data_IF_334191118468
#
_entry.id   IF_334191118468
#
_cell.length_a   1.000
_cell.length_b   1.000
_cell.length_c   1.000
_cell.angle_alpha   90.00
_cell.angle_beta   90.00
_cell.angle_gamma   90.00
#
_symmetry.space_group_name_H-M   'P 1'
#
loop_
_entity.id
_entity.type
_entity.pdbx_description
1 polymer ?
#
# COMPACT_ATOMS: atom_id res chain seq x y z
N UNK A 1 -31.44 -9.03 -2.84
CA UNK A 1 -29.85 -8.64 -4.33
C UNK A 1 -29.12 -10.08 -4.51
N UNK A 2 -28.34 -10.30 -5.68
CA UNK A 2 -27.64 -11.30 -4.96
C UNK A 2 -26.40 -10.69 -4.37
N UNK A 3 -25.87 -11.87 -3.55
CA UNK A 3 -24.58 -11.30 -2.80
C UNK A 3 -23.84 -10.93 -3.41
N UNK A 4 -23.37 -9.85 -2.81
CA UNK A 4 -22.08 -9.17 -3.63
C UNK A 4 -21.10 -9.81 -3.26
N UNK A 5 -20.60 -10.68 -4.55
CA UNK A 5 -18.96 -11.74 -4.38
C UNK A 5 -18.30 -11.02 -3.91
N UNK A 6 -17.34 -11.30 -2.71
CA UNK A 6 -16.17 -10.32 -2.08
C UNK A 6 -14.92 -10.50 -3.50
N UNK A 7 -14.90 -11.24 -4.63
CA UNK A 7 -14.47 -10.70 -5.65
C UNK A 7 -15.70 -10.15 -6.82
N UNK A 8 -15.14 -9.42 -7.53
CA UNK A 8 -16.16 -8.77 -8.72
C UNK A 8 -16.10 -10.05 -9.70
N UNK A 9 -17.10 -10.81 -10.56
CA UNK A 9 -16.89 -11.90 -11.43
C UNK A 9 -16.39 -11.38 -12.49
N UNK A 10 -16.28 -10.29 -13.05
CA UNK A 10 -14.83 -9.99 -14.37
C UNK A 10 -13.76 -9.96 -14.00
N UNK A 11 -13.15 -9.78 -12.83
CA UNK A 11 -12.05 -9.54 -12.12
C UNK A 11 -11.48 -10.91 -11.64
N UNK A 12 -12.03 -11.63 -11.62
CA UNK A 12 -11.80 -13.23 -10.80
C UNK A 12 -10.94 -13.79 -11.36
N UNK A 13 -11.09 -13.94 -13.20
CA UNK A 13 -9.84 -14.39 -13.46
C UNK A 13 -7.97 -13.84 -13.48
N UNK A 14 -8.24 -12.36 -13.04
CA UNK A 14 -6.96 -12.05 -13.24
C UNK A 14 -6.30 -11.47 -11.91
N UNK A 15 -7.89 -12.08 -10.42
CA UNK A 15 -7.22 -12.02 -8.86
C UNK A 15 -6.37 -13.16 -8.99
N UNK A 16 -6.94 -14.59 -9.37
CA UNK A 16 -6.61 -15.94 -8.75
C UNK A 16 -4.88 -15.92 -9.45
N UNK A 17 -4.07 -16.44 -8.41
CA UNK A 17 -2.98 -16.32 -8.72
C UNK A 17 -2.59 -17.87 -9.63
N UNK A 18 -1.98 -17.27 -10.99
CA UNK A 18 -1.19 -18.37 -11.42
C UNK A 18 -0.53 -19.38 -11.15
N UNK A 19 -0.95 -20.91 -11.91
CA UNK A 19 -0.16 -22.15 -11.78
C UNK A 19 1.30 -22.39 -11.36
N UNK A 20 1.96 -21.48 -12.04
CA UNK A 20 3.35 -21.53 -12.39
C UNK A 20 3.63 -19.95 -10.98
N UNK A 21 5.02 -20.15 -10.21
CA UNK A 21 5.35 -19.73 -9.35
C UNK A 21 6.16 -18.31 -10.33
N UNK A 22 5.34 -16.97 -9.66
CA UNK A 22 5.44 -15.46 -10.91
C UNK A 22 5.11 -14.57 -10.02
N UNK A 23 5.96 -13.10 -10.41
CA UNK A 23 5.97 -12.06 -10.06
C UNK A 23 4.50 -11.91 -10.70
N UNK A 24 3.93 -10.82 -10.36
CA UNK A 24 2.48 -9.80 -10.26
C UNK A 24 2.54 -8.50 -9.93
N UNK A 25 2.81 -7.55 -11.12
CA UNK A 25 2.68 -5.78 -10.70
C UNK A 25 1.58 -5.60 -10.44
N UNK A 26 1.16 -4.66 -9.57
CA UNK A 26 0.06 -3.93 -9.67
C UNK A 26 0.44 -2.23 -9.24
N UNK A 27 -0.30 -1.82 -10.30
CA UNK A 27 0.55 -0.49 -10.29
C UNK A 27 -1.01 0.50 -9.98
N UNK A 28 -0.82 1.63 -9.59
CA UNK A 28 -1.65 2.44 -9.04
C UNK A 28 -1.49 4.38 -9.54
N UNK A 29 -1.87 5.16 -9.57
CA UNK A 29 -1.56 6.58 -9.64
C UNK A 29 -2.13 7.37 -8.66
N UNK A 30 -1.82 8.35 -8.07
CA UNK A 30 -2.45 9.34 -6.78
C UNK A 30 -3.86 9.62 -6.64
N UNK A 31 -4.40 9.30 -7.69
CA UNK A 31 -5.75 9.68 -7.99
C UNK A 31 -7.03 8.31 -8.04
N UNK A 32 -6.13 7.39 -7.84
CA UNK A 32 -7.12 5.86 -8.05
C UNK A 32 -6.27 4.77 -7.20
N UNK A 33 -6.64 4.86 -5.91
CA UNK A 33 -5.94 3.70 -5.31
C UNK A 33 -6.36 2.38 -5.40
N UNK A 34 -4.80 1.58 -5.49
CA UNK A 34 -4.98 -0.12 -5.56
C UNK A 34 -4.97 -0.65 -4.22
N UNK A 35 -5.64 -0.26 -3.03
CA UNK A 35 -5.73 -0.98 -1.83
C UNK A 35 -6.95 -2.30 -1.69
N UNK A 36 -7.96 -1.39 -2.90
CA UNK A 36 -9.07 -2.40 -2.97
C UNK A 36 -9.16 -3.86 -3.50
N UNK A 37 -7.95 -3.66 -4.38
CA UNK A 37 -7.37 -4.40 -5.34
C UNK A 37 -7.01 -5.54 -4.92
N UNK A 38 -5.62 -5.28 -3.94
CA UNK A 38 -4.92 -5.71 -2.86
C UNK A 38 -5.91 -6.47 -1.67
N UNK A 39 -6.67 -5.88 -1.70
CA UNK A 39 -7.65 -6.88 -0.10
C UNK A 39 -8.65 -8.27 -1.22
N UNK A 40 -8.41 -7.90 -2.43
CA UNK A 40 -8.61 -9.05 -3.56
C UNK A 40 -7.78 -10.12 -3.70
N UNK A 41 -6.89 -9.63 -3.50
CA UNK A 41 -5.64 -10.52 -3.32
C UNK A 41 -5.90 -11.60 -2.42
N UNK A 42 -5.90 -10.66 -1.39
CA UNK A 42 -5.94 -10.99 -0.12
C UNK A 42 -7.03 -12.06 0.03
N UNK A 43 -8.16 -11.61 -0.35
CA UNK A 43 -9.41 -12.87 0.05
C UNK A 43 -9.14 -13.72 -1.08
N UNK A 44 -8.10 -14.12 -2.49
CA UNK A 44 -8.56 -15.18 -3.11
C UNK A 44 -7.58 -15.87 -2.46
N UNK A 45 -6.33 -15.41 -1.93
CA UNK A 45 -5.38 -15.87 -1.53
C UNK A 45 -5.35 -16.71 -0.26
N UNK A 46 -6.39 -16.57 0.79
CA UNK A 46 -6.65 -16.81 2.06
C UNK A 46 -7.86 -17.37 2.19
N UNK A 47 -8.54 -17.38 1.01
CA UNK A 47 -9.58 -18.08 0.63
C UNK A 47 -9.72 -19.94 1.07
N UNK A 48 -10.58 -20.39 1.61
CA UNK A 48 -10.17 -21.99 1.28
C UNK A 48 -11.52 -22.59 0.12
N UNK A 49 -11.02 -22.53 -0.93
CA UNK A 49 -11.62 -23.18 -2.32
C UNK A 49 -12.15 -24.10 -1.39
N UNK A 50 -13.49 -24.51 -1.11
CA UNK A 50 -14.15 -25.81 -0.40
C UNK A 50 -14.45 -26.27 -1.99
N UNK A 51 -14.58 -26.21 -2.96
CA UNK A 51 -14.64 -27.09 -4.19
C UNK A 51 -13.11 -27.42 -5.51
N UNK A 52 -13.55 -28.63 -5.20
CA UNK A 52 -12.81 -29.57 -6.33
C UNK A 52 -11.63 -28.86 -6.82
N UNK A 53 -10.44 -28.61 -6.25
CA UNK A 53 -9.24 -29.00 -6.52
C UNK A 53 -8.12 -28.69 -5.41
N UNK A 54 -6.71 -29.60 -5.58
CA UNK A 54 -6.41 -29.99 -4.25
C UNK A 54 -5.46 -29.05 -4.27
N UNK A 55 -5.61 -27.73 -4.10
CA UNK A 55 -5.02 -26.64 -4.12
C UNK A 55 -5.69 -26.05 -2.56
N UNK A 56 -4.78 -26.29 -1.61
CA UNK A 56 -5.28 -25.51 -0.51
C UNK A 56 -4.44 -24.00 -0.64
N UNK A 57 -5.25 -22.58 0.32
CA UNK A 57 -5.33 -21.53 -0.08
C UNK A 57 -3.52 -21.34 -0.12
N UNK A 58 -3.34 -20.29 0.02
CA UNK A 58 -1.93 -19.53 0.19
C UNK A 58 -1.90 -19.18 1.77
N UNK A 59 -0.84 -19.49 2.44
CA UNK A 59 -0.28 -18.11 3.28
C UNK A 59 0.11 -16.68 2.64
N UNK A 60 -0.42 -15.79 3.57
CA UNK A 60 0.52 -14.40 3.03
C UNK A 60 1.28 -14.07 3.94
N UNK A 61 2.44 -12.65 3.45
CA UNK A 61 2.85 -12.00 4.46
C UNK A 61 2.63 -10.62 3.10
N UNK A 62 1.94 -9.95 3.98
CA UNK A 62 2.03 -8.45 3.61
C UNK A 62 3.40 -7.17 4.03
N UNK A 63 3.88 -6.75 3.21
CA UNK A 63 4.80 -5.75 4.08
C UNK A 63 4.41 -4.40 3.30
N UNK A 64 4.28 -3.45 4.15
CA UNK A 64 3.53 -2.17 3.61
C UNK A 64 4.46 -0.84 4.21
N UNK A 65 4.74 -0.03 3.40
CA UNK A 65 5.36 0.90 3.42
C UNK A 65 4.30 2.22 3.66
N UNK A 66 3.47 2.21 2.61
CA UNK A 66 2.52 3.14 3.04
C UNK A 66 1.56 3.86 4.01
N UNK A 67 1.17 2.26 4.61
CA UNK A 67 -0.04 1.78 5.29
C UNK A 67 -0.10 0.97 6.59
N UNK A 68 -0.14 1.52 7.43
CA UNK A 68 -0.15 0.91 9.08
C UNK A 68 -1.09 -0.82 9.02
N UNK A 69 -0.57 -1.39 9.72
CA UNK A 69 -1.80 -2.50 10.19
C UNK A 69 -3.25 -2.77 10.42
N UNK A 70 -3.41 -1.70 11.30
CA UNK A 70 -4.63 -0.88 11.66
C UNK A 70 -5.91 -0.69 10.19
N UNK A 71 -4.81 0.67 9.54
CA UNK A 71 -5.79 0.37 8.09
C UNK A 71 -6.07 -0.91 7.36
N UNK A 72 -5.25 -1.72 7.03
CA UNK A 72 -5.60 -3.24 6.71
C UNK A 72 -6.37 -4.27 7.31
N UNK A 73 -6.50 -4.50 8.58
CA UNK A 73 -7.37 -4.87 9.59
C UNK A 73 -8.90 -4.09 9.07
N UNK A 74 -9.39 -3.17 8.93
CA UNK A 74 -10.24 -2.19 9.08
C UNK A 74 -10.53 -2.66 7.82
N UNK A 75 -9.75 -1.95 6.89
CA UNK A 75 -10.49 -2.17 4.93
C UNK A 75 -11.02 -3.84 4.45
N UNK A 76 -9.96 -4.80 5.15
CA UNK A 76 -10.09 -6.14 4.95
C UNK A 76 -11.71 -6.68 5.70
N UNK A 77 -11.66 -6.28 6.88
CA UNK A 77 -13.01 -6.71 7.21
C UNK A 77 -14.37 -5.85 7.13
N UNK A 78 -13.81 -4.49 6.12
CA UNK A 78 -14.95 -3.75 5.57
C UNK A 78 -15.76 -4.30 4.83
N UNK A 79 -14.75 -4.37 3.55
CA UNK A 79 -14.64 -4.87 1.97
C UNK A 79 -14.95 -5.76 2.17
N UNK A 80 -14.27 -7.20 2.94
CA UNK A 80 -14.24 -8.55 2.31
C UNK A 80 -14.48 -9.48 3.41
N UNK A 81 -14.79 -8.77 4.68
CA UNK A 81 -15.63 -9.80 6.04
C UNK A 81 -14.08 -10.36 6.31
N UNK A 82 -12.95 -9.94 5.81
CA UNK A 82 -11.85 -10.99 6.51
C UNK A 82 -11.52 -10.33 7.56
N UNK A 83 -11.19 -11.38 8.67
CA UNK A 83 -10.44 -10.96 10.18
C UNK A 83 -8.98 -11.83 9.86
N UNK A 84 -8.52 -10.25 9.84
CA UNK A 84 -6.96 -10.79 9.78
C UNK A 84 -6.04 -11.39 11.12
N UNK A 85 -6.68 -10.91 12.60
CA UNK A 85 -6.39 -11.24 13.46
C UNK A 85 -6.83 -12.49 14.08
N UNK A 86 -7.87 -13.56 13.52
CA UNK A 86 -7.80 -14.62 13.26
C UNK A 86 -7.25 -15.55 12.41
N UNK A 87 -6.74 -14.95 11.87
CA UNK A 87 -5.87 -15.36 10.43
C UNK A 87 -4.46 -15.54 10.76
N UNK A 88 -4.27 -14.50 11.63
CA UNK A 88 -2.59 -14.21 12.26
C UNK A 88 -2.55 -15.14 13.00
N UNK A 89 -3.45 -15.64 14.20
CA UNK A 89 -3.47 -16.70 14.85
C UNK A 89 -3.42 -17.95 14.53
N UNK A 90 -4.09 -18.20 13.33
CA UNK A 90 -4.02 -19.25 12.41
C UNK A 90 -2.80 -19.68 11.70
N UNK A 91 -1.86 -19.00 11.91
CA UNK A 91 -0.64 -18.86 11.11
C UNK A 91 -0.74 -18.76 9.84
N UNK A 92 -1.37 -18.17 8.99
CA UNK A 92 -1.89 -18.07 7.92
C UNK A 92 -1.84 -16.29 7.16
N UNK A 93 -1.66 -16.08 8.26
CA UNK A 93 -1.60 -14.21 7.90
C UNK A 93 -0.15 -13.48 8.54
N UNK A 94 0.65 -12.54 8.40
CA UNK A 94 1.86 -11.85 8.56
C UNK A 94 1.72 -10.68 8.07
N UNK A 95 1.64 -9.13 9.34
CA UNK A 95 1.97 -7.99 8.75
C UNK A 95 3.52 -7.73 9.03
N UNK A 96 3.95 -6.78 7.91
CA UNK A 96 5.89 -6.43 7.98
C UNK A 96 5.47 -4.57 7.73
N UNK A 97 5.41 -4.16 9.16
CA UNK A 97 5.12 -2.76 8.81
C UNK A 97 6.61 -2.21 8.36
N UNK A 98 7.04 -1.19 7.48
CA UNK A 98 7.80 -0.81 6.25
C UNK A 98 8.33 0.35 7.06
N UNK A 99 7.91 1.34 7.46
CA UNK A 99 7.79 2.38 7.88
C UNK A 99 7.63 3.01 9.00
N UNK A 100 7.03 2.48 10.11
CA UNK A 100 6.28 2.79 10.85
C UNK A 100 7.75 2.97 12.18
N UNK A 101 8.47 2.23 12.44
CA UNK A 101 9.74 1.72 12.85
C UNK A 101 10.89 3.08 12.88
N UNK A 102 11.14 3.47 11.55
CA UNK A 102 12.00 4.41 10.81
C UNK A 102 11.51 5.90 10.52
N UNK A 103 10.68 5.89 10.79
CA UNK A 103 10.02 7.56 10.52
C UNK A 103 9.60 8.14 11.69
N UNK A 104 8.84 7.20 12.12
CA UNK A 104 8.15 7.38 13.82
C UNK A 104 8.94 6.68 15.01
N UNK A 105 9.50 6.80 15.20
CA UNK A 105 10.24 7.05 16.80
C UNK A 105 9.52 7.50 17.53
N UNK A 106 8.46 6.77 18.52
CA UNK A 106 7.76 7.17 19.06
C UNK A 106 8.35 8.46 20.19
N UNK A 107 7.86 9.30 20.24
CA UNK A 107 8.25 10.98 21.07
C UNK A 107 7.71 10.44 22.25
N UNK A 108 7.35 9.11 22.84
CA UNK A 108 7.36 8.67 24.06
C UNK A 108 8.27 8.49 25.06
N UNK A 109 9.59 8.63 24.45
CA UNK A 109 10.41 7.85 25.39
C UNK A 109 11.41 8.90 25.47
N UNK A 110 11.55 10.56 25.46
CA UNK A 110 12.57 11.33 25.53
C UNK A 110 11.92 12.61 27.04
N UNK A 111 10.73 12.61 27.47
CA UNK A 111 10.18 13.43 28.78
C UNK A 111 10.18 12.70 29.53
N UNK A 112 10.90 11.29 29.75
CA UNK A 112 11.05 11.49 31.51
C UNK A 112 12.72 11.15 31.55
N UNK A 113 13.37 11.92 31.82
CA UNK A 113 14.84 11.76 32.81
C UNK A 113 16.19 12.89 32.29
N UNK A 114 15.82 14.63 32.22
CA UNK A 114 17.03 15.08 32.54
C UNK A 114 17.01 16.12 33.53
N UNK A 115 17.06 15.88 34.72
CA UNK A 115 17.91 16.19 35.56
C UNK A 115 19.14 16.34 35.84
N UNK A 116 19.81 17.59 35.58
CA UNK A 116 21.01 17.97 36.13
C UNK A 116 22.59 16.82 35.74
N UNK A 117 23.77 17.66 34.81
CA UNK A 117 24.84 17.78 35.46
C UNK A 117 25.24 18.57 34.72
N UNK A 118 25.51 20.27 34.80
CA UNK A 118 26.72 21.03 33.92
C UNK A 118 28.23 20.61 33.87
N UNK A 119 28.85 20.61 33.10
CA UNK A 119 30.26 21.47 33.33
C UNK A 119 30.23 22.23 32.27
N UNK A 120 30.53 23.88 32.97
CA UNK A 120 31.46 24.53 31.92
C UNK A 120 32.86 24.54 31.61
N UNK A 121 33.18 25.00 30.55
CA UNK A 121 34.40 25.70 29.97
C UNK A 121 34.25 26.34 28.40
N UNK A 122 34.64 27.56 28.37
CA UNK A 122 35.27 28.05 27.58
C UNK A 122 35.20 28.44 25.90
N UNK A 123 34.73 30.28 26.14
CA UNK A 123 34.64 30.94 25.11
C UNK A 123 34.80 30.52 23.58
N UNK A 124 34.31 31.16 22.66
CA UNK A 124 33.96 32.52 21.98
C UNK A 124 33.01 33.09 20.83
N UNK A 125 32.71 34.18 21.32
CA UNK A 125 32.01 34.81 20.32
C UNK A 125 32.25 35.64 19.23
N UNK A 126 31.99 36.12 17.89
CA UNK A 126 31.78 37.02 17.35
C UNK A 126 30.57 37.07 16.31
N UNK A 127 29.61 37.47 16.28
CA UNK A 127 29.34 39.36 16.00
C UNK A 127 28.71 39.50 14.85
N UNK A 128 27.43 39.70 14.73
CA UNK A 128 26.22 39.59 13.53
C UNK A 128 26.81 41.12 12.76
N UNK A 129 26.45 41.29 11.69
CA UNK A 129 25.87 42.56 10.74
C UNK A 129 24.77 41.72 9.75
N UNK A 130 23.27 42.10 9.78
CA UNK A 130 22.58 43.16 9.56
C UNK A 130 21.79 43.32 8.13
N UNK A 131 20.29 43.17 8.96
CA UNK A 131 19.47 43.26 8.14
C UNK A 131 19.12 44.46 6.85
N UNK A 132 18.85 44.60 5.95
CA UNK A 132 17.55 46.05 6.01
C UNK A 132 16.45 45.41 5.35
N UNK A 133 15.10 45.90 6.02
CA UNK A 133 13.89 45.60 5.97
C UNK A 133 13.41 46.66 4.88
N UNK A 134 12.57 45.98 3.97
CA UNK A 134 11.63 47.12 2.61
C UNK A 134 10.39 46.30 2.78
N UNK A 135 9.37 46.15 3.11
CA UNK A 135 7.80 46.49 2.79
C UNK A 135 7.40 45.83 1.62
N UNK A 136 6.36 45.49 2.19
CA UNK A 136 4.92 44.80 1.23
C UNK A 136 4.41 45.66 0.39
N UNK A 137 3.58 45.60 -0.54
CA UNK A 137 2.31 45.43 -0.68
C UNK A 137 1.46 44.04 -0.81
N UNK A 138 0.27 44.53 -0.24
CA UNK A 138 -0.93 43.12 -0.42
C UNK A 138 -1.85 43.15 -1.46
N UNK A 139 -1.68 42.15 -2.51
CA UNK A 139 -2.86 42.51 -3.39
C UNK A 139 -4.19 41.28 -3.09
N UNK A 140 -5.22 41.53 -2.62
CA UNK A 140 -6.29 40.81 -3.00
C UNK A 140 -6.96 39.59 -3.64
N UNK A 141 -8.12 38.68 -2.85
CA UNK A 141 -8.97 38.20 -3.12
C UNK A 141 -9.86 38.32 -3.92
N UNK A 142 -10.49 37.67 -4.75
CA UNK A 142 -11.71 38.03 -6.14
C UNK A 142 -12.95 38.15 -4.99
N UNK A 143 -13.80 38.74 -4.83
CA UNK A 143 -15.17 38.89 -4.69
C UNK A 143 -16.28 37.88 -5.22
N UNK A 144 -17.20 37.67 -3.98
CA UNK A 144 -18.34 37.15 -4.16
C UNK A 144 -19.60 38.21 -3.93
N UNK A 145 -20.69 38.27 -4.46
CA UNK A 145 -21.74 39.48 -4.68
C UNK A 145 -22.93 39.27 -3.10
N UNK A 146 -23.18 40.54 -2.66
CA UNK A 146 -23.23 41.11 -1.64
C UNK A 146 -24.98 41.38 -1.27
N UNK A 147 -25.01 40.91 -0.03
CA UNK A 147 -26.50 41.28 0.66
C UNK A 147 -27.14 40.32 1.74
N UNK A 148 -26.95 41.17 2.93
CA UNK A 148 -28.09 41.58 3.93
C UNK A 148 -27.21 41.92 5.33
N UNK A 149 -28.06 43.09 6.08
CA UNK A 149 -27.32 43.54 7.29
C UNK A 149 -28.25 43.92 8.30
N UNK A 150 -28.13 43.04 9.37
CA UNK A 150 -28.86 43.77 10.41
C UNK A 150 -28.42 43.02 11.82
N UNK A 151 -27.80 44.13 13.19
CA UNK A 151 -27.38 44.62 13.88
C UNK A 151 -26.36 44.26 15.07
N UNK A 152 -25.70 45.31 15.42
CA UNK A 152 -24.86 44.87 16.46
C UNK A 152 -25.15 44.98 17.94
N UNK A 153 -24.90 44.51 18.96
CA UNK A 153 -25.27 44.45 20.66
C UNK A 153 -23.82 44.71 20.96
N UNK A 154 -23.23 45.71 21.95
CA UNK A 154 -22.11 45.62 22.75
C UNK A 154 -21.99 44.82 24.12
N UNK A 155 -20.49 46.02 24.62
CA UNK A 155 -19.91 44.06 25.59
C UNK A 155 -20.64 44.72 27.37
N UNK A 156 -20.46 43.57 28.12
CA UNK A 156 -19.35 43.78 29.02
C UNK A 156 -18.60 42.52 29.52
N UNK A 157 -17.45 42.92 30.08
CA UNK A 157 -16.74 41.90 30.88
C UNK A 157 -17.09 40.97 31.73
N UNK A 158 -15.73 39.93 32.61
CA UNK A 158 -15.68 38.90 33.07
C UNK A 158 -16.01 37.89 33.64
N UNK A 159 -15.94 36.62 33.97
CA UNK A 159 -16.15 35.88 35.37
C UNK A 159 -15.01 34.68 35.35
N UNK A 160 -14.36 34.93 36.63
CA UNK A 160 -13.27 34.37 36.55
C UNK A 160 -13.16 32.47 37.27
N UNK A 161 -12.51 31.78 36.88
CA UNK A 161 -11.98 30.89 37.54
C UNK A 161 -12.46 30.08 38.53
N UNK A 162 -12.61 28.44 38.41
CA UNK A 162 -12.92 27.53 39.46
C UNK A 162 -12.00 26.44 38.54
N UNK A 163 -10.59 25.94 39.18
CA UNK A 163 -10.42 25.33 40.10
C UNK A 163 -10.80 24.14 40.34
N UNK A 164 -9.94 23.52 39.44
CA UNK A 164 -9.91 21.83 39.53
C UNK A 164 -9.03 20.78 40.30
N UNK A 165 -9.75 20.28 41.62
CA UNK A 165 -8.53 19.34 42.53
C UNK A 165 -9.10 18.34 42.04
N UNK A 166 -7.88 16.84 42.32
CA UNK A 166 -8.02 15.76 41.39
C UNK A 166 -8.40 14.34 42.31
N UNK A 167 -8.94 13.41 41.07
CA UNK A 167 -9.17 12.17 41.97
C UNK A 167 -9.08 11.31 41.08
N UNK A 168 -8.24 10.51 41.37
CA UNK A 168 -7.49 9.24 41.45
C UNK A 168 -7.37 8.69 39.76
N UNK A 169 -6.23 8.70 38.87
CA UNK A 169 -5.47 8.44 38.13
C UNK A 169 -5.71 6.64 38.24
N UNK A 170 -6.22 5.70 38.02
CA UNK A 170 -6.59 4.35 37.84
C UNK A 170 -5.23 4.37 36.79
N UNK A 171 -4.38 3.96 36.93
CA UNK A 171 -3.24 3.22 35.89
C UNK A 171 -3.79 2.21 35.54
N UNK A 172 -4.18 1.83 33.97
CA UNK A 172 -4.43 1.73 32.82
C UNK A 172 -3.46 1.10 32.06
N UNK A 173 -2.35 0.31 32.47
CA UNK A 173 -1.54 -0.20 31.42
C UNK A 173 -2.11 -1.15 30.14
N UNK A 174 -2.21 -0.05 29.36
CA UNK A 174 -2.51 -0.67 27.30
C UNK A 174 -1.59 -1.08 26.81
N UNK A 175 -0.66 -2.30 27.27
CA UNK A 175 0.19 -3.13 27.05
C UNK A 175 -0.58 -3.82 25.46
N UNK A 176 -0.73 -3.08 24.68
CA UNK A 176 -1.79 -3.74 23.31
C UNK A 176 -1.20 -4.66 22.78
N UNK A 177 -1.40 -5.62 22.92
CA UNK A 177 -0.87 -6.84 21.53
C UNK A 177 -0.35 -6.33 20.48
N UNK A 178 1.30 -6.30 19.91
CA UNK A 178 1.39 -5.56 18.41
C UNK A 178 2.29 -6.91 18.39
N UNK A 179 1.70 -8.40 17.64
CA UNK A 179 2.32 -9.71 17.38
C UNK A 179 2.96 -9.16 15.85
N UNK A 180 3.21 -7.76 15.35
CA UNK A 180 3.48 -7.48 14.14
C UNK A 180 5.50 -6.88 14.16
N UNK A 181 5.90 -7.46 13.00
CA UNK A 181 7.36 -6.89 12.77
C UNK A 181 7.17 -5.52 12.69
N UNK A 182 8.41 -4.82 13.25
CA UNK A 182 8.33 -3.56 12.37
C UNK A 182 10.16 -3.25 11.66
N UNK A 183 9.90 -2.59 10.39
CA UNK A 183 11.54 -2.71 9.80
C UNK A 183 12.12 -2.04 10.51
N UNK A 184 13.67 -1.84 11.21
CA UNK A 184 14.01 -1.41 12.16
C UNK A 184 15.24 -0.06 11.47
N UNK A 185 15.65 -0.55 10.13
CA UNK A 185 16.57 0.39 9.60
C UNK A 185 16.11 -0.06 8.51
N UNK A 186 16.68 1.28 7.22
CA UNK A 186 16.89 1.46 6.10
C UNK A 186 17.41 0.85 5.09
N UNK A 187 18.27 -0.49 5.96
CA UNK A 187 18.86 -1.28 4.81
C UNK A 187 18.35 -2.54 4.48
N UNK A 188 18.88 -3.02 2.94
CA UNK A 188 18.38 -4.01 1.92
C UNK A 188 18.82 -5.11 3.40
N UNK A 189 20.22 -5.32 3.85
CA UNK A 189 19.98 -6.48 4.34
C UNK A 189 19.24 -6.46 5.29
N UNK A 190 18.83 -5.66 6.70
CA UNK A 190 17.71 -5.51 7.57
C UNK A 190 16.24 -5.88 6.92
N UNK A 191 15.89 -5.51 5.89
CA UNK A 191 14.81 -5.86 5.21
C UNK A 191 14.66 -7.22 4.86
N UNK A 192 15.93 -7.53 4.25
CA UNK A 192 15.78 -9.32 3.85
C UNK A 192 16.09 -10.52 4.77
N UNK A 193 16.50 -9.91 6.18
CA UNK A 193 16.49 -10.61 7.09
C UNK A 193 15.29 -10.91 7.53
N UNK A 194 14.98 -9.86 8.05
CA UNK A 194 13.36 -9.52 8.39
C UNK A 194 12.12 -10.37 7.77
N UNK A 195 11.80 -10.29 6.14
CA UNK A 195 11.16 -10.80 5.25
C UNK A 195 11.62 -12.15 5.78
N UNK A 196 12.70 -12.73 5.19
CA UNK A 196 12.70 -14.11 5.21
C UNK A 196 12.67 -14.71 6.62
N UNK A 197 13.16 -14.11 7.83
CA UNK A 197 12.54 -14.26 9.39
C UNK A 197 11.24 -14.79 9.28
N UNK A 198 9.93 -13.68 8.95
CA UNK A 198 8.71 -13.70 8.95
C UNK A 198 7.98 -14.95 7.89
N UNK A 199 9.05 -15.08 6.93
CA UNK A 199 8.60 -16.44 6.05
C UNK A 199 8.48 -17.40 6.52
N UNK A 200 9.51 -18.08 6.75
CA UNK A 200 10.17 -18.90 7.83
C UNK A 200 9.30 -18.80 9.10
N UNK A 201 9.28 -17.72 9.85
CA UNK A 201 8.30 -18.45 10.78
C UNK A 201 6.39 -18.46 10.61
N UNK A 202 6.51 -17.75 9.55
CA UNK A 202 4.84 -18.24 8.92
C UNK A 202 4.74 -19.87 8.36
N UNK A 203 5.71 -20.15 7.68
CA UNK A 203 6.05 -21.05 7.43
C UNK A 203 6.02 -22.61 8.46
N UNK A 204 6.59 -22.38 9.31
CA UNK A 204 6.73 -23.37 10.56
C UNK A 204 5.40 -23.27 11.31
N UNK A 205 4.68 -21.80 11.49
CA UNK A 205 3.40 -22.05 12.40
C UNK A 205 1.83 -22.51 11.25
N UNK A 206 2.28 -22.91 9.69
CA UNK A 206 1.50 -23.10 8.88
C UNK A 206 1.34 -24.64 9.17
N UNK A 207 2.72 -25.79 9.46
CA UNK A 207 2.50 -26.89 9.37
C UNK A 207 1.79 -27.50 10.74
N UNK A 208 0.74 -27.25 10.63
CA UNK A 208 -0.10 -27.93 11.78
C UNK A 208 -0.41 -29.57 11.20
N UNK A 209 -0.19 -30.45 12.19
CA UNK A 209 -0.37 -31.83 11.95
C UNK A 209 -1.34 -32.38 10.95
N UNK A 210 -2.85 -31.42 10.75
CA UNK A 210 -3.86 -32.10 9.92
C UNK A 210 -3.53 -31.87 8.32
N UNK A 211 -3.52 -31.52 7.69
CA UNK A 211 -2.69 -30.90 6.18
C UNK A 211 -1.50 -31.70 5.57
N UNK A 212 -1.60 -32.67 4.50
CA UNK A 212 -0.59 -33.38 4.25
C UNK A 212 0.14 -33.00 3.42
N UNK A 213 0.30 -31.38 2.82
CA UNK A 213 1.38 -30.44 1.99
C UNK A 213 1.12 -29.22 2.25
N UNK A 214 2.61 -28.36 2.18
CA UNK A 214 3.17 -27.20 2.97
C UNK A 214 2.13 -26.26 2.26
N UNK A 215 1.43 -25.51 2.60
CA UNK A 215 0.82 -24.37 2.05
C UNK A 215 2.21 -23.74 0.98
N UNK A 216 2.23 -23.08 0.27
CA UNK A 216 2.93 -22.22 -0.41
C UNK A 216 2.17 -20.67 0.28
N UNK A 217 3.18 -19.55 0.02
CA UNK A 217 3.32 -18.30 0.73
C UNK A 217 3.16 -17.18 -1.10
N UNK A 218 2.20 -16.13 -0.70
CA UNK A 218 2.32 -15.30 -1.25
C UNK A 218 2.79 -14.02 -0.68
N UNK A 219 3.78 -13.42 -1.16
CA UNK A 219 4.46 -12.34 -0.51
C UNK A 219 3.89 -10.79 -1.42
N UNK A 220 3.09 -10.17 -0.59
CA UNK A 220 2.78 -8.99 -1.10
C UNK A 220 3.80 -7.49 -0.70
N UNK A 221 4.25 -6.54 -1.96
CA UNK A 221 5.31 -5.77 -1.04
C UNK A 221 4.17 -4.31 -1.62
N UNK A 222 3.96 -3.77 -0.69
CA UNK A 222 2.76 -2.75 -0.94
C UNK A 222 4.04 -0.99 -0.58
N UNK A 223 3.76 -0.40 -1.58
CA UNK A 223 4.85 0.69 -2.37
C UNK A 223 6.42 0.03 -1.81
N UNK A 224 7.14 -0.52 -2.35
CA UNK A 224 8.96 -0.90 -1.90
C UNK A 224 9.28 -0.06 -2.28
N UNK A 225 8.95 0.84 -3.97
CA UNK A 225 9.45 1.87 -4.22
C UNK A 225 9.86 3.23 -3.83
N UNK A 226 9.20 3.21 -2.11
CA UNK A 226 9.37 3.98 -0.89
C UNK A 226 10.79 4.16 -0.75
N UNK A 227 11.26 2.89 -0.69
CA UNK A 227 13.18 2.70 -0.38
C UNK A 227 13.58 3.18 -1.60
N UNK A 228 13.36 3.22 -2.13
CA UNK A 228 14.43 4.16 -3.02
C UNK A 228 14.38 5.76 -3.10
N UNK A 229 13.11 6.62 -2.50
CA UNK A 229 12.59 7.69 -2.27
C UNK A 229 14.00 8.23 -0.66
N UNK A 230 13.96 6.87 0.32
CA UNK A 230 14.30 7.26 1.58
C UNK A 230 15.59 6.72 1.63
N UNK A 231 16.67 6.39 0.95
CA UNK A 231 17.65 5.86 0.76
C UNK A 231 18.39 6.13 -0.57
N UNK A 232 18.52 7.40 -0.62
CA UNK A 232 19.80 7.18 -2.19
C UNK A 232 21.03 6.72 -2.35
N UNK A 233 21.60 5.82 -1.55
CA UNK A 233 22.40 4.65 -1.63
C UNK A 233 22.17 3.66 -2.04
N UNK A 234 20.87 3.31 -2.42
CA UNK A 234 19.65 1.87 -3.21
C UNK A 234 19.27 2.87 -4.34
N UNK A 235 19.98 1.35 -5.59
CA UNK A 235 19.48 1.60 -6.86
C UNK A 235 18.28 0.70 -6.83
N UNK A 236 17.66 1.13 -8.76
CA UNK A 236 16.76 0.23 -8.28
C UNK A 236 17.02 -1.66 -8.84
N UNK A 237 18.19 -1.64 -9.35
CA UNK A 237 19.11 -3.10 -9.40
C UNK A 237 19.41 -3.66 -7.96
N UNK A 238 19.32 -2.94 -6.69
CA UNK A 238 19.40 -3.87 -6.13
C UNK A 238 18.82 -4.67 -5.20
N UNK A 239 17.15 -3.46 -5.20
CA UNK A 239 15.84 -2.98 -4.72
C UNK A 239 15.22 -4.72 -5.71
N UNK A 240 15.48 -4.58 -7.05
CA UNK A 240 14.76 -5.49 -7.71
C UNK A 240 15.52 -7.32 -7.48
N UNK A 241 17.08 -7.02 -7.24
CA UNK A 241 17.54 -8.67 -6.78
C UNK A 241 17.17 -8.78 -5.70
N UNK A 242 16.88 -7.69 -4.66
CA UNK A 242 16.76 -8.22 -3.46
C UNK A 242 14.66 -9.39 -3.52
N UNK A 243 14.07 -8.38 -4.45
CA UNK A 243 13.11 -8.82 -4.42
C UNK A 243 13.19 -10.43 -5.27
N UNK A 244 13.56 -10.65 -6.00
CA UNK A 244 13.74 -11.72 -6.60
C UNK A 244 14.87 -12.75 -6.23
N UNK A 245 15.66 -12.33 -4.68
CA UNK A 245 15.50 -13.68 -3.60
C UNK A 245 14.28 -13.85 -2.45
N UNK A 246 13.66 -12.88 -2.38
CA UNK A 246 12.84 -13.29 -1.95
C UNK A 246 11.74 -14.73 -2.98
N UNK A 247 12.04 -14.39 -4.14
CA UNK A 247 10.83 -15.62 -4.79
C UNK A 247 12.12 -16.85 -4.97
N UNK A 248 13.01 -16.88 -4.33
CA UNK A 248 13.80 -17.52 -4.68
C UNK A 248 13.70 -18.40 -3.43
N UNK A 249 13.18 -18.15 -2.15
CA UNK A 249 12.47 -18.90 -1.16
C UNK A 249 11.80 -20.03 -1.26
N UNK A 250 11.84 -20.92 -0.67
CA UNK A 250 11.36 -22.40 -1.01
C UNK A 250 10.12 -22.19 -0.69
N UNK A 251 9.59 -21.51 0.07
CA UNK A 251 7.87 -21.52 0.77
C UNK A 251 7.29 -20.48 -0.31
N UNK A 252 7.71 -19.36 -0.99
CA UNK A 252 7.19 -18.26 -1.36
C UNK A 252 7.06 -18.70 -3.26
N UNK A 253 6.01 -18.76 -3.04
CA UNK A 253 5.23 -18.83 -4.73
C UNK A 253 4.84 -17.64 -5.71
N UNK A 254 4.47 -16.55 -4.86
CA UNK A 254 3.94 -15.59 -6.00
C UNK A 254 4.71 -14.33 -4.92
N UNK A 255 5.09 -13.20 -5.83
CA UNK A 255 5.15 -11.86 -5.11
C UNK A 255 4.52 -10.93 -6.12
N UNK A 256 3.44 -10.26 -5.33
CA UNK A 256 2.62 -9.07 -5.70
C UNK A 256 2.92 -8.36 -5.27
N UNK A 257 3.64 -7.13 -6.31
CA UNK A 257 4.13 -5.56 -5.75
C UNK A 257 3.42 -4.73 -6.37
N UNK A 258 2.84 -3.59 -5.62
CA UNK A 258 2.41 -2.38 -5.57
C UNK A 258 3.41 -1.41 -5.66
N UNK A 259 3.40 -0.54 -6.91
CA UNK A 259 4.11 0.28 -7.28
C UNK A 259 3.36 1.67 -7.74
N UNK A 260 3.83 2.98 -7.39
CA UNK A 260 2.96 4.03 -8.00
C UNK A 260 3.64 4.43 -9.60
N UNK A 261 2.82 4.43 -10.18
CA UNK A 261 2.69 5.09 -11.47
C UNK A 261 2.31 6.11 -12.61
N UNK A 262 2.62 7.11 -11.61
CA UNK A 262 1.93 8.42 -11.89
C UNK A 262 2.58 9.03 -13.13
N UNK A 263 1.81 10.21 -14.02
CA UNK A 263 3.00 10.50 -15.08
C UNK A 263 4.22 10.97 -14.86
N UNK A 264 4.25 11.66 -13.52
CA UNK A 264 5.85 12.06 -13.35
C UNK A 264 7.03 10.99 -13.00
N UNK A 265 6.21 10.20 -12.58
CA UNK A 265 7.33 8.90 -12.25
C UNK A 265 7.58 8.04 -13.39
N UNK A 266 6.67 7.90 -14.60
CA UNK A 266 6.91 7.27 -15.92
C UNK A 266 7.63 8.24 -17.19
N UNK A 267 7.18 9.53 -16.94
CA UNK A 267 7.77 10.36 -17.81
C UNK A 267 9.08 11.33 -17.44
N UNK A 268 9.83 11.12 -17.67
CA UNK A 268 11.49 11.62 -17.26
C UNK A 268 11.58 13.13 -17.36
N UNK A 269 11.58 13.93 -15.86
CA UNK A 269 12.25 15.04 -16.69
C UNK A 269 13.20 15.92 -17.22
N UNK A 270 13.63 17.12 -18.06
CA UNK A 270 14.58 16.96 -18.83
C UNK A 270 15.33 18.53 -18.61
N UNK A 271 16.79 17.61 -17.64
CA UNK A 271 17.31 16.84 -17.66
C UNK A 271 16.54 15.91 -16.30
N UNK A 272 16.67 14.29 -16.57
CA UNK A 272 16.28 13.29 -15.94
C UNK A 272 17.00 13.47 -14.31
N UNK A 273 15.88 13.96 -13.15
CA UNK A 273 16.40 13.75 -11.34
C UNK A 273 16.31 12.55 -11.43
N UNK A 274 18.26 12.00 -10.34
CA UNK A 274 17.81 10.61 -9.93
C UNK A 274 17.23 10.04 -9.23
N UNK A 275 16.18 10.64 -8.65
CA UNK A 275 15.12 9.59 -8.15
C UNK A 275 14.11 9.20 -8.90
N UNK A 276 14.01 10.01 -9.93
CA UNK A 276 13.34 10.17 -11.50
C UNK A 276 13.69 8.67 -12.20
N UNK A 277 14.77 8.91 -12.31
CA UNK A 277 15.36 7.62 -13.16
C UNK A 277 15.12 6.30 -12.16
N UNK A 278 15.67 6.33 -11.11
CA UNK A 278 15.26 5.21 -10.68
C UNK A 278 14.39 4.46 -10.25
N UNK A 279 13.49 5.23 -10.00
CA UNK A 279 11.66 4.97 -9.84
C UNK A 279 11.16 4.48 -11.46
N UNK A 280 11.66 4.92 -12.50
CA UNK A 280 11.63 4.40 -13.80
C UNK A 280 11.22 3.77 -14.50
N UNK A 281 13.08 3.02 -13.62
CA UNK A 281 13.95 1.75 -14.03
C UNK A 281 13.60 0.44 -13.30
N UNK A 282 12.91 0.72 -12.24
CA UNK A 282 12.73 -0.03 -11.47
C UNK A 282 11.05 -0.57 -11.77
N UNK A 283 10.19 0.30 -11.83
CA UNK A 283 8.76 0.05 -12.50
C UNK A 283 9.10 -0.83 -14.20
N UNK A 284 9.54 0.09 -15.31
CA UNK A 284 9.82 -0.68 -16.09
C UNK A 284 10.31 -2.12 -16.13
N UNK A 285 12.16 -2.52 -15.66
CA UNK A 285 12.15 -3.70 -15.18
C UNK A 285 11.37 -4.48 -14.62
N UNK A 286 10.46 -3.89 -13.74
CA UNK A 286 9.61 -4.92 -12.29
C UNK A 286 8.86 -5.38 -13.88
N UNK A 287 7.78 -4.32 -14.18
CA UNK A 287 6.91 -4.85 -15.11
C UNK A 287 7.46 -5.85 -16.34
N UNK A 288 8.44 -5.63 -17.27
CA UNK A 288 8.78 -7.05 -18.05
C UNK A 288 9.04 -8.24 -17.51
N UNK A 289 9.22 -8.30 -15.90
CA UNK A 289 9.47 -9.59 -15.46
C UNK A 289 8.55 -9.97 -14.80
N UNK A 290 6.96 -9.03 -15.13
CA UNK A 290 6.17 -9.75 -14.65
C UNK A 290 4.84 -10.47 -15.50
N UNK A 291 4.56 -11.46 -14.74
CA UNK A 291 3.58 -12.22 -15.57
C UNK A 291 2.48 -11.36 -16.15
N UNK A 292 1.71 -10.76 -15.08
CA UNK A 292 0.91 -10.40 -14.79
C UNK A 292 0.89 -8.66 -14.24
N UNK A 293 0.22 -7.85 -15.08
CA UNK A 293 0.02 -6.33 -14.59
C UNK A 293 -1.48 -5.64 -14.56
N UNK A 294 -1.30 -4.90 -13.35
CA UNK A 294 -2.78 -4.66 -13.14
C UNK A 294 -2.48 -3.38 -12.45
N UNK A 295 -3.43 -2.42 -13.66
CA UNK A 295 -2.64 -1.05 -13.44
C UNK A 295 -4.32 -0.25 -13.31
N UNK A 296 -4.32 0.45 -12.15
CA UNK A 296 -5.46 1.54 -11.95
C UNK A 296 -5.27 2.90 -12.04
N UNK A 297 -5.98 4.00 -13.06
CA UNK A 297 -6.23 4.91 -13.25
C UNK A 297 -7.20 5.59 -13.14
N UNK A 298 -7.58 7.09 -12.60
CA UNK A 298 -8.61 7.33 -12.74
C UNK A 298 -8.96 7.97 -14.47
N UNK A 299 -10.29 8.12 -13.97
CA UNK A 299 -10.78 8.48 -15.86
C UNK A 299 -10.01 9.87 -16.42
N UNK A 300 -9.56 9.51 -17.85
CA UNK A 300 -9.23 10.91 -18.50
C UNK A 300 -10.42 12.11 -18.88
N UNK A 301 -11.23 11.56 -18.61
CA UNK A 301 -12.59 12.21 -18.93
C UNK A 301 -12.84 13.40 -17.80
N UNK A 302 -12.29 12.98 -16.61
CA UNK A 302 -12.73 13.61 -15.16
C UNK A 302 -13.73 12.67 -14.19
N UNK A 303 -14.01 13.33 -13.17
CA UNK A 303 -14.40 12.59 -12.59
C UNK A 303 -16.47 12.10 -12.31
N UNK A 304 -16.05 11.04 -12.14
CA UNK A 304 -18.18 10.82 -12.27
C UNK A 304 -17.98 10.14 -10.73
N UNK A 305 -19.74 10.43 -10.81
CA UNK A 305 -20.32 9.70 -9.16
C UNK A 305 -20.57 8.18 -9.57
N UNK A 306 -21.12 7.37 -10.95
CA UNK A 306 -21.30 6.00 -10.64
C UNK A 306 -19.50 5.21 -11.00
N UNK A 307 -18.42 5.61 -11.09
CA UNK A 307 -16.91 5.01 -11.51
C UNK A 307 -16.44 5.96 -11.16
N UNK A 308 -15.16 5.10 -10.41
CA UNK A 308 -14.11 5.52 -9.69
C UNK A 308 -13.21 5.85 -10.47
N UNK A 309 -12.53 4.80 -11.63
CA UNK A 309 -11.53 4.47 -12.07
C UNK A 309 -11.68 3.32 -13.69
N UNK A 310 -10.60 3.27 -14.46
CA UNK A 310 -10.57 2.11 -15.06
C UNK A 310 -9.32 1.50 -14.41
N UNK A 311 -9.60 0.31 -14.47
CA UNK A 311 -8.68 -1.23 -14.64
C UNK A 311 -8.17 -1.35 -15.80
N UNK A 312 -7.09 -1.50 -15.93
CA UNK A 312 -5.99 -2.53 -17.18
C UNK A 312 -5.50 -3.78 -16.41
N UNK A 313 -5.92 -4.88 -18.08
CA UNK A 313 -5.22 -5.75 -17.28
C UNK A 313 -4.33 -6.30 -18.37
N UNK A 314 -2.78 -6.82 -18.33
CA UNK A 314 -2.31 -7.06 -19.27
C UNK A 314 -1.10 -8.50 -18.70
N UNK A 315 -1.63 -9.71 -19.56
CA UNK A 315 -1.21 -10.67 -19.03
C UNK A 315 -0.10 -11.19 -20.31
N UNK A 316 1.09 -11.34 -19.82
CA UNK A 316 2.72 -11.69 -20.25
C UNK A 316 2.13 -13.71 -20.48
N UNK A 317 1.85 -13.81 -21.75
CA UNK A 317 1.88 -14.73 -22.28
C UNK A 317 3.11 -15.63 -22.41
N UNK A 318 4.14 -15.38 -22.29
CA UNK A 318 5.55 -16.48 -22.28
C UNK A 318 5.35 -17.96 -21.91
N UNK A 319 4.59 -18.14 -23.43
CA UNK A 319 4.80 -19.80 -23.06
C UNK A 319 5.11 -19.90 -24.55
N UNK A 320 5.71 -21.67 -24.65
CA UNK A 320 6.48 -22.40 -25.53
C UNK A 320 5.16 -21.91 -26.88
N UNK A 321 4.13 -21.40 -27.49
CA UNK A 321 2.82 -21.14 -28.11
C UNK A 321 2.98 -20.34 -28.69
N UNK A 322 4.16 -19.54 -28.47
CA UNK A 322 4.49 -18.13 -29.48
C UNK A 322 5.21 -18.74 -30.65
N UNK A 323 5.38 -19.67 -30.42
CA UNK A 323 6.51 -20.55 -31.57
C UNK A 323 5.23 -20.78 -32.88
N UNK A 324 4.35 -20.61 -32.79
CA UNK A 324 3.08 -20.80 -34.29
C UNK A 324 2.72 -22.35 -34.47
N UNK A 325 2.89 -23.37 -33.05
CA UNK A 325 2.74 -25.04 -33.45
C UNK A 325 1.39 -25.07 -32.61
N UNK A 326 0.25 -24.25 -33.07
CA UNK A 326 -0.84 -24.56 -32.52
C UNK A 326 -2.24 -23.93 -33.35
N UNK A 327 -3.02 -24.94 -33.33
CA UNK A 327 -4.33 -24.59 -34.85
C UNK A 327 -4.39 -23.29 -34.71
N UNK A 328 -4.40 -22.90 -36.01
CA UNK A 328 -4.97 -21.25 -36.73
C UNK A 328 -6.58 -21.07 -36.47
N UNK A 329 -6.90 -21.22 -35.54
CA UNK A 329 -8.38 -20.98 -34.87
C UNK A 329 -8.77 -20.00 -34.29
N UNK A 330 -8.15 -19.04 -33.48
CA UNK A 330 -8.50 -18.04 -33.04
C UNK A 330 -7.66 -16.33 -33.67
N UNK A 331 -7.84 -16.06 -34.60
CA UNK A 331 -7.60 -14.69 -34.40
C UNK A 331 -8.40 -13.45 -33.84
N UNK A 332 -8.17 -13.27 -33.40
CA UNK A 332 -8.50 -11.70 -33.24
C UNK A 332 -8.76 -10.84 -31.91
N UNK A 333 -7.80 -11.36 -30.33
CA UNK A 333 -7.92 -10.66 -29.43
C UNK A 333 -6.46 -11.45 -28.65
N UNK A 334 -5.29 -11.43 -29.15
CA UNK A 334 -4.23 -12.17 -28.43
C UNK A 334 -3.31 -11.02 -27.12
N UNK A 335 -3.09 -9.82 -27.59
CA UNK A 335 -2.16 -9.14 -26.68
C UNK A 335 -2.75 -7.54 -26.32
N UNK A 336 -4.13 -7.12 -26.59
CA UNK A 336 -4.31 -6.57 -26.27
C UNK A 336 -5.04 -6.47 -24.72
N UNK A 337 -3.96 -5.87 -23.65
CA UNK A 337 -4.52 -5.68 -21.91
C UNK A 337 -6.10 -5.40 -22.25
N UNK A 338 -7.13 -6.41 -21.04
CA UNK A 338 -8.21 -5.76 -21.39
C UNK A 338 -8.65 -4.54 -20.25
N UNK A 339 -9.40 -3.52 -20.42
CA UNK A 339 -9.95 -2.22 -19.74
C UNK A 339 -11.23 -2.53 -19.39
N UNK A 340 -11.35 -2.47 -17.62
CA UNK A 340 -12.85 -1.98 -16.75
C UNK A 340 -12.67 -0.72 -16.28
N UNK A 341 -14.28 -0.71 -16.09
CA UNK A 341 -14.33 0.49 -15.22
C UNK A 341 -14.83 0.18 -13.58
N UNK A 342 -14.13 0.49 -13.13
CA UNK A 342 -14.60 0.09 -11.69
C UNK A 342 -15.34 1.15 -10.82
N UNK A 343 -16.45 0.57 -9.58
CA UNK A 343 -16.88 1.67 -8.57
C UNK A 343 -16.57 0.85 -7.15
N UNK A 344 -15.82 1.95 -6.61
CA UNK A 344 -15.50 1.94 -4.80
C UNK A 344 -16.78 2.45 -4.39
N UNK A 345 -17.18 1.36 -3.34
CA UNK A 345 -18.29 2.24 -2.64
C UNK A 345 -18.00 2.34 -1.39
N UNK A 346 -18.40 3.73 -0.70
CA UNK A 346 -18.10 3.89 0.85
C UNK A 346 -18.06 3.01 2.16
N UNK A 347 -19.06 1.80 1.28
CA UNK A 347 -19.17 0.38 2.37
C UNK A 347 -17.94 -0.80 2.20
N UNK A 348 -16.91 -0.10 1.07
CA UNK A 348 -16.34 -1.24 0.43
C UNK A 348 -16.45 -2.18 -0.26
N UNK A 349 -17.59 -2.29 -0.90
CA UNK A 349 -18.14 -2.67 -1.96
C UNK A 349 -17.63 -2.44 -3.25
N UNK A 350 -17.50 -3.56 -4.19
CA UNK A 350 -16.48 -2.94 -5.55
C UNK A 350 -17.71 -3.69 -6.81
N UNK A 351 -17.89 -2.69 -7.59
CA UNK A 351 -18.74 -3.05 -8.86
C UNK A 351 -17.25 -2.98 -9.90
N UNK A 352 -17.31 -3.90 -11.15
CA UNK A 352 -16.56 -3.61 -12.28
C UNK A 352 -17.50 -4.28 -13.47
N UNK A 353 -17.40 -3.16 -14.66
CA UNK A 353 -18.13 -3.67 -15.43
C UNK A 353 -17.18 -3.02 -16.87
N UNK A 354 -17.66 -3.67 -17.87
CA UNK A 354 -17.67 -3.42 -19.39
C UNK A 354 -17.91 -1.92 -19.72
N UNK A 355 -16.54 -1.45 -20.76
CA UNK A 355 -17.04 -0.31 -21.52
C UNK A 355 -18.34 -0.32 -22.33
N UNK A 356 -18.93 0.29 -21.57
CA UNK A 356 -20.00 -0.07 -22.72
C UNK A 356 -21.23 -0.21 -22.12
N UNK A 357 -21.35 -0.94 -21.09
CA UNK A 357 -22.48 -2.00 -20.31
C UNK A 357 -23.43 -1.28 -19.25
N UNK A 358 -23.21 0.12 -19.43
CA UNK A 358 -23.85 0.94 -18.49
C UNK A 358 -25.26 1.75 -19.25
N UNK A 359 -25.71 0.71 -20.20
CA UNK A 359 -26.67 1.55 -20.61
C UNK A 359 -28.06 0.60 -20.73
N UNK A 360 -28.49 0.52 -18.94
CA UNK A 360 -29.36 -0.36 -18.62
C UNK A 360 -30.06 0.05 -17.57
N UNK A 361 -30.68 1.03 -16.94
CA UNK A 361 -30.74 1.53 -14.94
C UNK A 361 -32.82 1.64 -15.84
#
# INVERSE_FOLDING_TARGET
>A
MPPSTRIPPLLQPYIHLPQNDSLLLLTSTLGASASWLLIRFLCDALSNSPQDSEEEGHNVVLVSWMREHEFWKQECRKSAGLDLEKLTREGRFAFVDGLGGLCCEDIAEQDAGAESKSPTTGLNTRRATSIPTTRTPQTLSVRGPPGRIVPARGPPVPIAAAMTTPLVEVAGTNKATQEHTTLKSLNLGDLKSTISRVVSALSLKASTPSTTTQRKTLLILDNPDLFLALNPTIDHAALTSLILEFHNLPTVSHILTHVQSDDPLLSLSTPPQPLELEHHNFLVKYAHMSRRILGVRVLDTGVARDVSGVIRVTEQRTGWLGLGFGDEKEHGQGDEGKEFLYQVKSDGSVKVFERGAGGEG
#
